data_IF_594369875823
#
_entry.id   IF_594369875823
#
_cell.length_a   1.000
_cell.length_b   1.000
_cell.length_c   1.000
_cell.angle_alpha   90.00
_cell.angle_beta   90.00
_cell.angle_gamma   90.00
#
_symmetry.space_group_name_H-M   'P 1'
#
loop_
_entity.id
_entity.type
_entity.pdbx_description
1 polymer ?
#
# COMPACT_ATOMS: atom_id res chain seq x y z
N UNK A 1 -54.09 31.05 4.14
CA UNK A 1 -55.54 30.52 4.87
C UNK A 1 -54.98 29.05 5.17
N UNK A 2 -54.88 29.26 6.88
CA UNK A 2 -54.25 28.11 7.00
C UNK A 2 -55.27 27.40 8.07
N UNK A 3 -55.75 26.17 7.72
CA UNK A 3 -56.65 25.35 8.15
C UNK A 3 -55.95 24.26 9.62
N UNK A 4 -56.36 24.89 10.67
CA UNK A 4 -55.91 24.30 11.75
C UNK A 4 -56.98 23.06 12.03
N UNK A 5 -55.95 21.91 12.35
CA UNK A 5 -56.97 20.74 12.55
C UNK A 5 -56.95 20.46 14.02
N UNK A 6 -57.67 20.32 14.72
CA UNK A 6 -57.73 20.01 16.16
C UNK A 6 -58.18 18.73 16.13
N UNK A 7 -57.13 17.68 15.94
CA UNK A 7 -57.15 16.10 16.65
C UNK A 7 -57.59 16.21 18.04
N UNK A 8 -58.93 15.94 18.48
CA UNK A 8 -59.37 15.53 19.52
C UNK A 8 -58.87 14.44 19.70
N UNK A 9 -57.71 13.97 20.61
CA UNK A 9 -57.30 13.00 21.03
C UNK A 9 -58.75 12.21 21.71
N UNK A 10 -59.16 11.06 22.42
CA UNK A 10 -59.74 10.44 22.69
C UNK A 10 -59.12 9.45 23.81
N UNK A 11 -58.30 10.27 24.70
CA UNK A 11 -58.05 9.29 25.65
C UNK A 11 -59.10 7.88 26.60
N UNK A 12 -59.25 6.57 25.93
CA UNK A 12 -59.63 5.90 26.20
C UNK A 12 -59.51 5.42 27.80
N UNK A 13 -60.56 5.87 28.73
CA UNK A 13 -60.58 4.87 29.47
C UNK A 13 -60.32 3.36 30.07
N UNK A 14 -59.46 3.34 30.45
CA UNK A 14 -59.26 1.79 30.71
C UNK A 14 -57.42 1.45 30.36
N UNK A 15 -56.89 1.73 31.35
CA UNK A 15 -55.57 1.49 31.70
C UNK A 15 -56.10 0.31 32.62
N UNK A 16 -54.99 -0.95 31.66
CA UNK A 16 -55.14 -2.17 32.39
C UNK A 16 -54.37 -2.30 33.49
N UNK A 17 -55.59 -2.80 34.39
CA UNK A 17 -54.99 -2.86 35.93
C UNK A 17 -53.51 -4.01 36.08
N UNK A 18 -52.61 -3.63 35.63
CA UNK A 18 -51.46 -4.78 35.55
C UNK A 18 -51.70 -5.73 37.59
N UNK A 19 -52.13 -6.44 37.31
CA UNK A 19 -52.21 -6.93 38.75
C UNK A 19 -50.68 -7.58 38.82
N UNK A 20 -49.97 -6.63 40.29
CA UNK A 20 -48.81 -7.41 40.24
C UNK A 20 -48.85 -9.05 40.98
N UNK A 21 -48.69 -9.39 39.93
CA UNK A 21 -48.55 -10.97 39.92
C UNK A 21 -46.67 -11.06 40.05
N UNK A 22 -46.92 -11.62 41.65
CA UNK A 22 -45.24 -11.56 42.19
C UNK A 22 -44.42 -12.64 41.13
N UNK A 23 -43.36 -12.77 40.62
CA UNK A 23 -42.21 -13.09 40.13
C UNK A 23 -42.08 -14.15 40.69
N UNK A 24 -42.18 -15.29 40.14
CA UNK A 24 -41.70 -16.81 40.61
C UNK A 24 -40.52 -16.96 40.87
N UNK A 25 -39.87 -17.66 41.90
CA UNK A 25 -38.79 -17.83 41.68
C UNK A 25 -38.17 -18.58 40.67
N UNK A 26 -38.83 -19.56 39.68
CA UNK A 26 -38.64 -20.41 38.74
C UNK A 26 -38.43 -19.61 37.48
N UNK A 27 -39.36 -18.24 37.13
CA UNK A 27 -39.18 -17.24 36.13
C UNK A 27 -37.87 -16.33 36.36
N UNK A 28 -37.46 -16.39 37.55
CA UNK A 28 -36.42 -15.88 37.47
C UNK A 28 -34.91 -16.66 36.98
N UNK A 29 -35.00 -18.13 37.35
CA UNK A 29 -34.02 -18.81 36.85
C UNK A 29 -34.13 -19.30 34.99
N UNK A 30 -35.34 -19.23 35.05
CA UNK A 30 -35.29 -19.55 33.32
C UNK A 30 -34.98 -17.85 32.87
N UNK A 31 -35.37 -16.47 33.19
CA UNK A 31 -34.73 -15.85 32.34
C UNK A 31 -32.80 -15.26 32.69
N UNK A 32 -32.63 -15.84 33.90
CA UNK A 32 -30.92 -16.07 33.78
C UNK A 32 -30.55 -16.75 32.90
N UNK A 33 -31.05 -18.17 32.84
CA UNK A 33 -30.33 -18.60 31.62
C UNK A 33 -30.62 -18.03 30.29
N UNK A 34 -31.75 -18.05 30.00
CA UNK A 34 -32.01 -16.78 28.62
C UNK A 34 -31.01 -15.99 28.59
N UNK A 35 -30.80 -14.95 29.54
CA UNK A 35 -29.74 -13.85 29.70
C UNK A 35 -28.37 -14.70 29.21
N UNK A 36 -27.69 -15.37 29.88
CA UNK A 36 -26.50 -16.36 29.81
C UNK A 36 -26.11 -16.92 28.48
N UNK A 37 -27.32 -16.84 27.45
CA UNK A 37 -27.23 -17.56 26.23
C UNK A 37 -26.85 -16.73 25.78
N UNK A 38 -27.90 -15.52 25.86
CA UNK A 38 -28.03 -14.59 25.03
C UNK A 38 -26.41 -13.72 24.89
N UNK A 39 -25.79 -13.25 26.71
CA UNK A 39 -24.63 -12.84 26.66
C UNK A 39 -23.82 -14.00 26.17
N UNK A 40 -23.60 -15.05 25.93
CA UNK A 40 -22.43 -16.25 25.42
C UNK A 40 -22.34 -15.90 23.86
N UNK A 41 -24.05 -15.73 22.72
CA UNK A 41 -23.90 -15.67 21.36
C UNK A 41 -23.16 -14.23 21.35
N UNK A 42 -23.54 -13.27 22.52
CA UNK A 42 -22.76 -12.00 21.85
C UNK A 42 -21.51 -11.70 22.09
N UNK A 43 -20.95 -12.16 23.02
CA UNK A 43 -19.22 -12.31 23.45
C UNK A 43 -18.44 -13.20 22.02
N UNK A 44 -19.26 -14.40 21.49
CA UNK A 44 -18.68 -14.89 20.66
C UNK A 44 -18.69 -13.79 19.45
N UNK A 45 -20.13 -13.26 18.91
CA UNK A 45 -20.00 -12.10 17.87
C UNK A 45 -18.39 -11.32 18.38
N UNK A 46 -18.67 -10.81 19.32
CA UNK A 46 -17.63 -9.66 19.26
C UNK A 46 -16.20 -10.05 19.57
N UNK A 47 -16.47 -11.38 19.61
CA UNK A 47 -14.39 -12.01 19.27
C UNK A 47 -14.48 -12.03 17.69
N UNK A 48 -15.14 -12.30 16.94
CA UNK A 48 -14.97 -12.25 15.29
C UNK A 48 -15.07 -11.08 14.78
N UNK A 49 -15.89 -10.49 15.75
CA UNK A 49 -15.73 -8.72 14.75
C UNK A 49 -14.22 -8.03 14.77
N UNK A 50 -14.10 -8.49 16.43
CA UNK A 50 -12.19 -7.66 16.77
C UNK A 50 -11.64 -8.49 16.04
N UNK A 51 -11.26 -9.55 15.56
CA UNK A 51 -10.14 -10.06 14.57
C UNK A 51 -10.55 -9.53 13.35
N UNK A 52 -11.65 -9.12 12.51
CA UNK A 52 -11.56 -8.81 11.42
C UNK A 52 -10.94 -7.16 11.52
N UNK A 53 -11.59 -6.27 12.25
CA UNK A 53 -10.94 -4.89 12.60
C UNK A 53 -9.73 -4.66 13.02
N UNK A 54 -8.62 -5.55 13.46
CA UNK A 54 -7.63 -5.70 13.92
C UNK A 54 -6.47 -6.08 12.27
N UNK A 55 -7.13 -7.42 11.51
CA UNK A 55 -6.76 -7.22 10.19
C UNK A 55 -6.79 -6.18 9.71
N UNK A 56 -7.72 -5.34 9.36
CA UNK A 56 -7.92 -4.45 8.63
C UNK A 56 -7.63 -3.26 9.04
N UNK A 57 -7.35 -3.01 10.12
CA UNK A 57 -6.42 -1.83 10.72
C UNK A 57 -5.03 -2.02 10.12
N UNK A 58 -4.25 -3.45 10.42
CA UNK A 58 -3.05 -3.87 9.68
C UNK A 58 -2.57 -3.58 8.34
N UNK A 59 -3.98 -4.15 7.67
CA UNK A 59 -3.76 -3.97 6.19
C UNK A 59 -3.58 -2.37 5.95
N UNK A 60 -4.14 -1.29 6.68
CA UNK A 60 -4.11 -0.06 6.24
C UNK A 60 -3.31 0.57 6.65
N UNK A 61 -2.25 -0.15 7.93
CA UNK A 61 -1.38 0.12 8.42
C UNK A 61 0.36 0.34 7.07
N UNK A 62 -0.07 -0.79 6.45
CA UNK A 62 1.06 -1.95 5.50
C UNK A 62 0.95 -0.80 4.71
N UNK A 63 -0.59 -0.42 3.70
CA UNK A 63 -0.49 -0.01 2.74
C UNK A 63 -0.11 1.69 3.13
N UNK A 64 -0.16 1.79 4.15
CA UNK A 64 -0.04 3.67 4.72
C UNK A 64 1.34 3.93 4.49
N UNK A 65 2.87 2.26 5.12
CA UNK A 65 3.59 2.62 4.43
C UNK A 65 4.53 2.45 3.67
N UNK A 66 3.53 1.33 2.48
CA UNK A 66 4.17 1.01 0.94
C UNK A 66 3.60 2.57 0.26
N UNK A 67 2.74 3.02 0.58
CA UNK A 67 2.48 4.50 0.04
C UNK A 67 3.22 5.35 0.41
N UNK A 68 4.10 5.93 1.29
CA UNK A 68 4.65 6.47 1.89
C UNK A 68 6.37 6.18 1.26
N UNK A 69 6.64 5.01 1.25
CA UNK A 69 7.67 4.27 0.34
C UNK A 69 8.18 4.35 -1.29
N UNK A 70 6.26 4.48 -1.53
CA UNK A 70 6.43 4.08 -3.17
C UNK A 70 6.00 5.60 -3.26
N UNK A 71 6.10 6.96 -2.49
CA UNK A 71 6.40 8.35 -3.20
C UNK A 71 7.55 8.52 -2.89
N UNK A 72 8.41 8.24 -2.17
CA UNK A 72 9.92 8.44 -2.27
C UNK A 72 10.71 7.67 -3.37
N UNK A 73 10.29 6.98 -3.78
CA UNK A 73 10.67 6.17 -5.40
C UNK A 73 10.35 7.17 -6.14
N UNK A 74 8.91 7.49 -6.43
CA UNK A 74 8.45 7.87 -7.36
C UNK A 74 9.29 9.40 -7.33
N UNK A 75 9.43 10.04 -6.42
CA UNK A 75 10.18 11.08 -5.95
C UNK A 75 11.79 11.25 -6.91
N UNK A 76 12.04 10.16 -6.52
CA UNK A 76 14.17 9.51 -6.53
C UNK A 76 13.43 9.65 -8.10
N UNK A 77 12.89 8.63 -9.00
CA UNK A 77 12.73 8.38 -10.32
C UNK A 77 12.18 9.74 -10.84
N UNK A 78 11.71 10.66 -10.65
CA UNK A 78 11.50 12.09 -10.99
C UNK A 78 12.31 13.05 -11.13
N UNK A 79 13.07 13.23 -10.38
CA UNK A 79 14.77 13.92 -9.67
C UNK A 79 15.59 13.70 -10.87
N UNK A 80 15.89 11.98 -11.07
CA UNK A 80 16.88 11.56 -11.53
C UNK A 80 16.47 11.42 -13.52
N UNK A 81 15.43 11.42 -13.52
CA UNK A 81 14.83 11.46 -15.32
C UNK A 81 14.62 13.45 -15.78
N UNK A 82 14.59 14.16 -14.87
CA UNK A 82 14.58 14.99 -15.21
C UNK A 82 16.13 16.11 -15.24
N UNK A 83 17.18 15.20 -14.99
CA UNK A 83 18.54 15.56 -14.90
C UNK A 83 19.46 15.18 -16.26
N UNK A 84 18.51 14.35 -17.04
CA UNK A 84 18.95 13.67 -18.30
C UNK A 84 19.68 14.34 -19.14
N UNK A 85 20.96 14.81 -19.29
CA UNK A 85 22.09 13.86 -20.96
C UNK A 85 22.71 12.94 -20.36
N UNK A 86 22.72 12.34 -18.99
CA UNK A 86 23.37 10.95 -18.74
C UNK A 86 22.01 10.05 -17.89
N UNK A 87 22.26 8.86 -18.30
CA UNK A 87 21.07 8.00 -18.55
C UNK A 87 21.11 7.54 -16.56
N UNK A 88 20.15 8.54 -15.65
CA UNK A 88 20.08 8.81 -14.35
C UNK A 88 19.33 7.51 -13.75
N UNK A 89 19.10 6.55 -14.34
CA UNK A 89 17.96 5.71 -13.46
C UNK A 89 18.53 4.16 -14.11
N UNK A 90 19.05 3.06 -13.51
CA UNK A 90 19.52 2.02 -13.07
C UNK A 90 18.89 1.16 -12.41
N UNK A 91 18.45 -0.26 -13.46
CA UNK A 91 17.19 -1.39 -13.11
C UNK A 91 18.34 -2.33 -12.96
N UNK A 92 18.00 -3.40 -11.77
CA UNK A 92 19.06 -4.70 -11.73
C UNK A 92 18.76 -5.76 -10.67
N UNK A 93 19.31 -6.89 -10.74
CA UNK A 93 19.22 -7.82 -9.98
C UNK A 93 19.99 -7.79 -8.89
N UNK A 94 19.63 -8.50 -7.42
CA UNK A 94 20.33 -8.60 -6.33
C UNK A 94 21.53 -9.38 -6.71
N UNK A 95 22.83 -8.86 -6.75
CA UNK A 95 24.13 -9.39 -6.67
C UNK A 95 24.86 -8.79 -7.72
N UNK A 96 24.52 -7.99 -8.40
CA UNK A 96 25.70 -7.67 -9.56
C UNK A 96 26.21 -6.02 -8.89
N UNK A 97 26.46 -6.20 -7.67
CA UNK A 97 27.06 -5.11 -7.15
C UNK A 97 28.56 -4.36 -7.23
N UNK A 98 29.14 -4.57 -8.03
CA UNK A 98 30.46 -3.97 -8.24
C UNK A 98 30.27 -2.75 -8.85
N UNK A 99 28.97 -2.47 -9.71
CA UNK A 99 29.03 -1.24 -10.07
C UNK A 99 27.19 -0.90 -10.41
N UNK A 100 26.99 0.11 -9.59
CA UNK A 100 25.07 0.33 -9.80
C UNK A 100 25.38 1.22 -11.03
N UNK A 101 26.02 1.61 -11.87
CA UNK A 101 26.21 2.38 -12.88
C UNK A 101 26.41 1.02 -14.25
N UNK A 102 26.58 0.25 -14.46
CA UNK A 102 27.00 -1.22 -14.98
C UNK A 102 25.68 -1.86 -15.53
N UNK A 103 24.22 -1.55 -16.28
CA UNK A 103 22.91 -2.23 -16.97
C UNK A 103 23.23 -3.71 -16.83
N UNK A 104 23.10 -4.68 -16.11
CA UNK A 104 22.23 -5.70 -17.47
C UNK A 104 20.93 -6.07 -17.52
N UNK A 105 20.59 -5.79 -18.73
CA UNK A 105 18.84 -6.10 -18.59
C UNK A 105 18.21 -7.23 -18.12
N UNK A 106 17.86 -7.23 -17.13
CA UNK A 106 16.69 -8.29 -16.57
C UNK A 106 15.74 -8.56 -16.74
N UNK A 107 15.06 -9.38 -17.61
CA UNK A 107 13.91 -9.62 -17.07
C UNK A 107 13.19 -10.46 -15.81
N UNK A 108 13.01 -9.86 -14.81
CA UNK A 108 12.71 -10.71 -13.53
C UNK A 108 12.13 -9.61 -12.47
N UNK A 109 12.36 -10.44 -10.74
CA UNK A 109 12.03 -9.45 -9.73
C UNK A 109 12.91 -8.18 -9.61
N UNK A 110 12.69 -7.28 -9.82
CA UNK A 110 14.29 -6.28 -10.04
C UNK A 110 14.13 -6.00 -8.14
N UNK A 111 15.30 -6.60 -7.96
CA UNK A 111 15.84 -6.04 -6.46
C UNK A 111 17.10 -5.14 -6.07
N UNK A 112 17.20 -4.33 -7.49
CA UNK A 112 17.87 -3.05 -7.45
C UNK A 112 17.38 -1.97 -8.48
N UNK A 113 17.27 -0.99 -7.60
CA UNK A 113 17.13 0.44 -8.31
C UNK A 113 17.97 1.59 -7.92
N UNK A 114 18.81 2.12 -8.95
CA UNK A 114 19.62 3.00 -8.57
C UNK A 114 19.22 3.83 -9.27
N UNK A 115 19.71 5.28 -8.91
CA UNK A 115 19.20 6.46 -9.43
C UNK A 115 19.62 7.92 -8.77
N UNK A 116 20.47 8.70 -10.26
CA UNK A 116 21.05 9.63 -10.01
C UNK A 116 19.99 10.78 -10.22
N UNK A 117 20.27 11.17 -8.70
CA UNK A 117 19.05 12.71 -8.29
C UNK A 117 19.44 13.81 -8.16
N UNK A 118 19.27 15.03 -7.93
CA UNK A 118 19.52 16.28 -7.51
C UNK A 118 19.42 16.02 -6.12
N UNK A 119 20.75 16.06 -4.81
CA UNK A 119 20.64 16.61 -3.80
C UNK A 119 21.47 17.78 -3.06
N UNK A 120 21.12 18.40 -2.61
CA UNK A 120 21.77 19.66 -2.39
C UNK A 120 22.63 19.21 -0.60
N UNK A 121 21.92 18.15 -0.27
CA UNK A 121 22.41 17.87 0.72
C UNK A 121 23.83 16.79 0.68
N UNK A 122 24.14 16.60 0.08
CA UNK A 122 25.16 15.44 -0.21
C UNK A 122 26.85 16.05 0.25
N UNK A 123 26.93 15.29 0.90
CA UNK A 123 28.49 15.76 1.49
C UNK A 123 29.64 15.46 0.56
N UNK A 124 29.21 14.78 -0.65
CA UNK A 124 30.64 14.66 -1.21
C UNK A 124 30.76 15.53 -2.23
N UNK A 125 30.30 16.39 -2.28
CA UNK A 125 29.88 18.12 -3.14
C UNK A 125 30.85 18.39 -4.34
N UNK A 126 31.16 17.56 -5.64
CA UNK A 126 31.17 17.87 -6.77
C UNK A 126 30.36 19.17 -7.55
N UNK A 127 30.79 19.99 -8.40
CA UNK A 127 30.13 20.80 -8.93
C UNK A 127 28.42 20.27 -10.13
N UNK A 128 28.05 18.90 -10.17
CA UNK A 128 27.26 18.60 -10.40
C UNK A 128 26.21 18.01 -9.35
N UNK A 129 26.70 17.73 -7.82
CA UNK A 129 26.03 17.85 -7.42
C UNK A 129 24.94 16.30 -6.62
N UNK A 130 24.91 15.17 -7.70
CA UNK A 130 24.39 14.16 -7.68
C UNK A 130 24.55 12.99 -7.04
N UNK A 131 23.65 12.70 -6.15
CA UNK A 131 23.41 11.65 -4.94
C UNK A 131 22.74 10.48 -5.62
N UNK A 132 23.56 9.27 -5.29
CA UNK A 132 23.02 7.72 -6.22
C UNK A 132 22.05 7.23 -5.02
N UNK A 133 20.93 7.60 -5.11
CA UNK A 133 19.81 6.69 -4.32
C UNK A 133 19.93 5.31 -4.78
N UNK A 134 19.86 4.47 -3.87
CA UNK A 134 20.04 2.57 -4.26
C UNK A 134 18.85 2.55 -3.43
N UNK A 135 17.83 1.81 -4.02
CA UNK A 135 16.79 0.73 -3.46
C UNK A 135 17.07 -0.41 -4.08
N UNK A 136 17.28 -1.63 -2.70
CA UNK A 136 17.69 -3.06 -2.82
C UNK A 136 17.01 -3.67 -2.13
N UNK A 137 15.74 -4.64 -2.93
CA UNK A 137 15.20 -5.54 -2.48
C UNK A 137 16.39 -6.86 -1.88
N UNK A 138 15.76 -6.90 -0.32
CA UNK A 138 16.56 -8.30 0.33
C UNK A 138 15.14 -9.45 0.43
N UNK A 139 15.05 -9.97 -0.51
CA UNK A 139 14.48 -11.26 -0.25
C UNK A 139 14.77 -12.30 0.62
N UNK A 140 15.60 -12.37 1.35
CA UNK A 140 15.86 -13.43 2.58
C UNK A 140 15.35 -12.59 3.57
N UNK A 141 15.46 -11.19 3.91
CA UNK A 141 15.03 -10.60 5.56
C UNK A 141 13.37 -9.83 4.87
N UNK A 142 12.79 -10.39 3.83
CA UNK A 142 12.07 -9.66 3.08
C UNK A 142 11.53 -8.02 3.40
N UNK A 143 12.15 -7.87 2.83
CA UNK A 143 12.48 -6.30 3.51
C UNK A 143 12.89 -4.95 2.19
N UNK A 144 12.84 -4.12 2.42
CA UNK A 144 13.33 -3.40 0.64
C UNK A 144 14.25 -1.95 2.00
N UNK A 145 15.27 -1.82 1.64
CA UNK A 145 16.55 -1.18 1.64
C UNK A 145 16.74 -0.16 1.24
N UNK A 146 16.95 0.67 1.92
CA UNK A 146 17.77 2.27 0.85
C UNK A 146 18.42 2.82 1.93
N UNK A 147 19.71 3.00 0.31
CA UNK A 147 20.90 3.85 0.60
C UNK A 147 20.70 4.93 -0.65
N UNK A 148 20.83 6.73 0.66
CA UNK A 148 20.72 8.19 0.02
C UNK A 148 22.04 8.38 -0.72
N UNK A 149 22.72 7.92 -0.77
CA UNK A 149 24.40 7.98 -0.96
C UNK A 149 25.40 7.08 -0.99
N UNK A 150 24.87 5.94 -2.15
CA UNK A 150 25.56 5.04 -2.84
C UNK A 150 27.14 5.07 -3.35
N UNK A 151 28.00 6.23 -2.64
CA UNK A 151 29.25 6.47 -3.67
C UNK A 151 30.29 6.02 -3.26
N UNK A 152 30.55 4.72 -2.88
CA UNK A 152 31.96 4.72 -2.82
C UNK A 152 31.40 3.04 -1.86
N UNK A 153 30.83 2.78 -0.78
CA UNK A 153 30.10 1.76 0.24
C UNK A 153 28.92 1.70 0.39
N UNK A 154 28.21 0.78 0.13
CA UNK A 154 27.10 0.40 -0.10
C UNK A 154 26.84 0.92 1.37
N UNK A 155 25.62 1.72 2.35
CA UNK A 155 25.30 1.44 3.59
C UNK A 155 23.51 1.38 3.55
N UNK A 156 23.00 0.41 3.38
CA UNK A 156 21.59 -0.08 3.39
C UNK A 156 21.01 0.13 4.54
N UNK A 157 19.82 0.75 4.92
CA UNK A 157 18.91 1.26 5.62
C UNK A 157 17.62 0.55 5.60
N UNK A 158 17.26 -0.06 6.49
CA UNK A 158 15.85 -0.61 6.42
C UNK A 158 15.05 0.20 6.02
N UNK A 159 14.04 0.35 4.76
CA UNK A 159 13.20 1.74 4.59
C UNK A 159 11.62 0.83 4.73
N UNK A 160 11.62 -0.75 4.35
CA UNK A 160 10.11 -1.44 4.46
C UNK A 160 10.26 -2.79 4.57
N UNK A 161 9.63 -3.19 5.83
CA UNK A 161 9.63 -4.69 6.04
C UNK A 161 8.39 -4.73 5.73
N UNK A 162 8.30 -6.60 5.84
CA UNK A 162 7.37 -7.45 5.39
C UNK A 162 7.37 -7.39 3.72
N UNK A 163 8.35 -7.28 3.34
CA UNK A 163 8.05 -6.93 1.26
C UNK A 163 8.58 -8.12 0.65
N UNK A 164 7.61 -8.79 -0.18
CA UNK A 164 7.38 -9.91 -0.65
C UNK A 164 7.68 -9.65 -2.14
N UNK A 165 7.84 -8.62 -2.43
CA UNK A 165 7.83 -8.59 -3.82
C UNK A 165 8.10 -6.88 -4.51
N UNK A 166 9.32 -6.82 -5.21
CA UNK A 166 9.58 -5.26 -5.48
C UNK A 166 10.09 -5.43 -7.12
N UNK A 167 9.62 -4.61 -7.83
CA UNK A 167 10.14 -4.38 -9.05
C UNK A 167 9.43 -2.96 -10.08
N UNK A 168 10.92 -3.22 -10.69
CA UNK A 168 11.14 -1.86 -11.33
C UNK A 168 11.31 -2.07 -12.73
N UNK A 169 10.20 -1.21 -13.39
CA UNK A 169 10.60 -1.77 -15.25
C UNK A 169 9.59 -1.78 -16.08
N UNK A 170 9.61 -2.07 -17.32
CA UNK A 170 8.95 -2.07 -18.54
C UNK A 170 7.45 -2.77 -17.89
N UNK A 171 6.33 -2.14 -17.99
CA UNK A 171 4.86 -3.40 -17.58
C UNK A 171 4.74 -4.49 -18.40
N UNK A 172 5.76 -4.21 -20.13
CA UNK A 172 4.73 -5.24 -20.75
C UNK A 172 5.66 -6.81 -20.78
N UNK A 173 6.87 -6.55 -20.02
CA UNK A 173 7.79 -7.82 -19.57
C UNK A 173 7.28 -7.89 -18.11
N UNK A 174 5.83 -7.99 -17.70
CA UNK A 174 5.56 -8.12 -16.84
C UNK A 174 5.51 -9.69 -16.13
N UNK A 175 5.89 -10.88 -15.61
CA UNK A 175 5.63 -11.81 -14.98
C UNK A 175 3.83 -12.63 -15.45
N UNK A 176 3.85 -13.76 -15.71
CA UNK A 176 2.66 -14.34 -16.36
C UNK A 176 2.55 -14.53 -14.87
N UNK A 177 0.49 -14.09 -14.74
CA UNK A 177 0.17 -14.09 -13.46
C UNK A 177 -0.10 -13.01 -12.54
N UNK A 178 0.85 -12.14 -13.00
CA UNK A 178 0.48 -10.36 -12.25
C UNK A 178 -0.68 -9.79 -13.19
N UNK A 179 -1.54 -9.04 -12.32
CA UNK A 179 -2.63 -8.39 -13.38
C UNK A 179 -1.65 -7.85 -14.18
N UNK A 180 -1.76 -7.10 -15.35
CA UNK A 180 -1.37 -6.31 -16.28
C UNK A 180 -1.78 -5.01 -15.55
N UNK A 181 -0.61 -4.36 -15.50
CA UNK A 181 -1.35 -2.67 -16.00
C UNK A 181 -1.93 -2.36 -16.84
N UNK A 182 -2.67 -0.82 -16.43
CA UNK A 182 -3.04 -0.48 -17.64
C UNK A 182 -2.17 -0.03 -18.84
N UNK A 183 -2.40 -0.60 -20.22
CA UNK A 183 -1.74 -0.59 -21.13
C UNK A 183 -1.50 1.33 -21.26
N UNK A 184 -2.47 1.78 -21.47
CA UNK A 184 -2.71 3.60 -21.45
C UNK A 184 -1.89 4.32 -20.80
N UNK A 185 -0.97 3.91 -19.97
CA UNK A 185 -0.67 4.67 -18.50
C UNK A 185 0.97 4.96 -19.44
N UNK A 186 1.53 4.32 -20.46
CA UNK A 186 2.98 4.24 -20.18
C UNK A 186 3.63 5.06 -21.49
N UNK A 187 2.36 5.92 -22.51
CA UNK A 187 3.37 6.88 -23.05
C UNK A 187 2.74 7.81 -22.53
N UNK A 188 3.20 9.26 -22.38
CA UNK A 188 2.70 10.38 -22.44
C UNK A 188 3.64 11.31 -23.19
N UNK A 189 2.80 11.99 -23.94
CA UNK A 189 3.60 13.37 -24.74
C UNK A 189 3.57 14.60 -24.13
N UNK A 190 4.93 14.49 -24.05
CA UNK A 190 5.24 16.41 -23.23
C UNK A 190 6.17 17.40 -24.30
N UNK A 191 5.52 18.42 -23.67
CA UNK A 191 6.44 19.48 -24.90
C UNK A 191 7.46 20.07 -24.52
N UNK A 192 8.29 20.20 -25.11
CA UNK A 192 9.74 20.97 -24.76
C UNK A 192 9.50 22.30 -24.62
N UNK A 193 10.53 22.97 -23.96
CA UNK A 193 10.77 24.55 -24.15
C UNK A 193 10.58 25.14 -25.66
N UNK A 194 10.93 24.60 -26.82
CA UNK A 194 10.88 24.99 -27.87
C UNK A 194 9.26 24.88 -28.83
N UNK A 195 7.88 23.92 -28.09
CA UNK A 195 7.26 23.65 -28.93
C UNK A 195 7.32 22.44 -29.02
N UNK A 196 8.21 21.41 -29.00
CA UNK A 196 8.24 20.29 -30.04
C UNK A 196 7.35 18.99 -28.72
N UNK A 197 7.03 18.10 -29.65
CA UNK A 197 6.32 17.04 -29.08
C UNK A 197 7.02 16.12 -28.88
N UNK A 198 7.00 15.36 -27.66
CA UNK A 198 8.20 14.05 -27.60
C UNK A 198 7.24 13.02 -26.75
N UNK A 199 7.31 11.75 -27.15
CA UNK A 199 6.90 10.65 -26.31
C UNK A 199 7.46 9.68 -25.95
N UNK A 200 6.76 10.36 -24.28
CA UNK A 200 8.09 9.59 -22.85
C UNK A 200 7.36 8.13 -22.86
N UNK A 201 8.39 7.38 -22.59
CA UNK A 201 8.30 6.12 -21.70
C UNK A 201 8.25 6.82 -19.85
N UNK A 202 7.07 5.83 -19.35
CA UNK A 202 7.20 6.25 -18.08
C UNK A 202 7.82 4.71 -17.34
N UNK A 203 7.97 4.46 -16.04
CA UNK A 203 8.44 3.54 -14.97
C UNK A 203 7.58 3.48 -14.56
N UNK A 204 7.24 1.91 -14.23
CA UNK A 204 6.54 1.68 -13.13
C UNK A 204 6.93 0.68 -12.52
N UNK A 205 6.43 0.94 -11.43
CA UNK A 205 7.12 0.61 -10.03
C UNK A 205 6.17 0.06 -9.13
N UNK A 206 6.23 -1.25 -8.90
CA UNK A 206 5.48 -2.56 -8.05
C UNK A 206 6.22 -3.06 -6.62
N UNK A 207 5.32 -3.14 -5.59
CA UNK A 207 5.19 -3.75 -4.71
C UNK A 207 4.28 -4.36 -3.70
N UNK A 208 4.59 -5.67 -3.13
CA UNK A 208 3.87 -5.93 -2.60
C UNK A 208 4.45 -6.48 -0.98
N UNK A 209 3.71 -6.54 -0.33
CA UNK A 209 3.70 -6.80 1.00
C UNK A 209 2.80 -7.36 1.91
N UNK A 210 3.79 -8.25 2.81
CA UNK A 210 2.66 -9.23 3.69
C UNK A 210 2.03 -8.60 4.81
N UNK A 211 0.76 -8.96 4.95
CA UNK A 211 -0.19 -8.06 6.41
C UNK A 211 0.63 -8.78 7.85
N UNK A 212 0.82 -8.41 8.85
CA UNK A 212 1.68 -9.45 9.91
C UNK A 212 0.46 -9.30 10.64
N UNK A 213 -0.35 -10.18 10.45
CA UNK A 213 -1.79 -11.08 11.37
C UNK A 213 -1.31 -12.12 11.91
N UNK A 214 -1.54 -12.11 12.92
CA UNK A 214 -2.08 -12.87 13.57
C UNK A 214 -3.19 -13.31 13.95
N UNK A 215 -4.88 -13.89 13.06
CA UNK A 215 -5.98 -14.24 12.82
C UNK A 215 -6.28 -15.37 13.53
N UNK A 216 -7.20 -15.15 14.10
CA UNK A 216 -8.67 -16.56 14.96
C UNK A 216 -9.27 -15.89 14.27
N UNK A 217 -10.09 -16.76 13.64
CA UNK A 217 -11.62 -17.01 13.35
C UNK A 217 -11.88 -16.57 11.49
N UNK A 218 -11.27 -15.94 11.23
CA UNK A 218 -12.18 -15.76 9.93
C UNK A 218 -11.16 -16.00 8.60
N UNK A 219 -11.61 -15.51 7.75
CA UNK A 219 -11.02 -15.81 5.93
C UNK A 219 -10.07 -15.12 5.72
N UNK A 220 -8.30 -15.20 5.91
CA UNK A 220 -7.43 -14.06 5.22
C UNK A 220 -7.57 -14.58 3.94
N UNK A 221 -7.71 -12.95 3.05
CA UNK A 221 -7.72 -13.38 1.95
C UNK A 221 -6.49 -12.51 1.21
N UNK A 222 -5.75 -13.17 -0.26
CA UNK A 222 -4.79 -12.80 -0.90
C UNK A 222 -5.03 -11.48 -1.83
N UNK A 223 -4.57 -10.80 -2.22
CA UNK A 223 -4.75 -9.68 -3.40
C UNK A 223 -5.73 -9.84 -4.49
N UNK A 224 -5.89 -11.44 -4.54
CA UNK A 224 -7.29 -11.54 -5.52
C UNK A 224 -8.34 -11.98 -4.83
N UNK A 225 -8.48 -12.10 -3.65
CA UNK A 225 -9.51 -12.23 -2.39
C UNK A 225 -10.04 -13.75 -2.26
N UNK A 226 -8.66 -14.53 -2.43
CA UNK A 226 -8.67 -16.02 -2.29
C UNK A 226 -8.58 -16.19 -0.76
N UNK A 227 -8.64 -16.92 -0.42
CA UNK A 227 -8.59 -17.52 0.97
C UNK A 227 -6.94 -17.75 1.23
N UNK A 228 -6.44 -17.47 2.05
CA UNK A 228 -4.76 -17.53 2.18
C UNK A 228 -4.19 -17.60 3.44
N UNK A 229 -2.86 -18.68 3.85
CA UNK A 229 -2.35 -18.23 5.25
C UNK A 229 -1.78 -16.74 5.40
N UNK A 230 -0.99 -16.24 4.02
CA UNK A 230 -0.43 -15.21 3.90
C UNK A 230 -0.70 -14.15 3.45
N UNK A 231 -1.63 -13.71 3.58
CA UNK A 231 -2.31 -12.13 3.21
C UNK A 231 -1.17 -11.09 2.73
N UNK A 232 -1.82 -10.72 1.61
CA UNK A 232 -0.56 -9.74 1.02
C UNK A 232 -1.67 -8.47 0.37
N UNK A 233 -0.78 -7.30 0.15
CA UNK A 233 -1.70 -5.91 -0.03
C UNK A 233 -0.37 -5.92 -1.20
N UNK A 234 -0.32 -5.16 -2.38
CA UNK A 234 0.10 -5.04 -3.68
C UNK A 234 -0.54 -3.61 -3.81
N UNK A 235 1.01 -2.22 -3.95
CA UNK A 235 0.89 -1.12 -5.01
C UNK A 235 1.44 -0.69 -5.66
N UNK A 236 1.47 0.17 -7.07
CA UNK A 236 2.09 0.82 -7.60
C UNK A 236 1.95 1.92 -7.69
N UNK A 237 3.20 2.38 -8.95
CA UNK A 237 2.81 3.65 -9.00
C UNK A 237 3.57 3.70 -9.89
N UNK A 238 3.30 5.07 -11.20
CA UNK A 238 3.55 5.28 -12.37
C UNK A 238 4.45 6.67 -12.80
N UNK A 239 5.60 6.52 -13.10
CA UNK A 239 6.15 7.75 -13.19
C UNK A 239 6.91 7.90 -14.32
N UNK A 240 6.10 9.21 -14.97
CA UNK A 240 6.69 10.05 -15.97
C UNK A 240 7.89 11.14 -15.76
N UNK A 241 8.64 11.04 -16.96
CA UNK A 241 9.04 12.80 -16.87
C UNK A 241 8.26 14.05 -16.68
N UNK A 242 8.52 15.03 -16.03
CA UNK A 242 8.31 15.97 -15.73
C UNK A 242 8.22 17.43 -16.93
N UNK A 243 9.73 17.07 -17.73
CA UNK A 243 10.31 17.67 -18.97
C UNK A 243 10.62 16.96 -19.79
N UNK A 244 10.60 17.53 -21.21
CA UNK A 244 11.49 17.19 -22.09
C UNK A 244 12.71 17.81 -22.25
N UNK A 245 13.86 17.32 -21.95
CA UNK A 245 15.27 17.97 -22.14
C UNK A 245 15.28 17.15 -23.45
N UNK A 246 15.65 18.35 -24.28
CA UNK A 246 16.14 18.25 -25.66
C UNK A 246 17.75 17.68 -25.32
N UNK A 247 17.81 16.60 -25.95
CA UNK A 247 19.15 16.42 -26.46
C UNK A 247 20.05 17.37 -26.90
#
# INVERSE_FOLDING_TARGET
MIRRIYSKAMIAPGSPQVGSAGFTLVELLVTLVIAMVILGGLLLSFQNQYGHYAYQSKKVDAIQDMDAVLRMVRDDLRGAIDSAPLNGVAIGQSGQLDNPYVLAGGSGETSLLASVVWDPADPNKDIYSRAVRVWKYDMANKRLEYDRNALGSLSYKPALEGVTWFQVGDPYAWPVGVPALPVSAYTQTIFDAKGGTHDVYAYAVQMEMEVPVGYRGGVKTDVFGNPTSMPRVRRHIIVYPESAVAP
#
